data_IF_139895106729
#
_entry.id   IF_139895106729
#
_cell.length_a   1.000
_cell.length_b   1.000
_cell.length_c   1.000
_cell.angle_alpha   90.00
_cell.angle_beta   90.00
_cell.angle_gamma   90.00
#
_symmetry.space_group_name_H-M   'P 1'
#
loop_
_entity.id
_entity.type
_entity.pdbx_description
1 polymer ?
#
# COMPACT_ATOMS: atom_id res chain seq x y z
N UNK A 1 -41.77 -18.02 18.55
CA UNK A 1 -40.67 -16.75 18.88
C UNK A 1 -39.40 -17.36 19.69
N UNK A 2 -39.31 -18.40 21.00
CA UNK A 2 -38.27 -19.00 21.85
C UNK A 2 -37.67 -19.61 20.43
N UNK A 3 -37.63 -20.55 20.19
CA UNK A 3 -37.09 -21.46 19.72
C UNK A 3 -36.17 -20.65 18.44
N UNK A 4 -36.91 -19.58 17.46
CA UNK A 4 -36.61 -18.58 16.37
C UNK A 4 -35.20 -17.64 17.09
N UNK A 5 -35.29 -17.32 18.19
CA UNK A 5 -34.23 -15.92 18.89
C UNK A 5 -32.99 -17.06 19.33
N UNK A 6 -33.43 -18.15 20.08
CA UNK A 6 -32.26 -19.47 20.34
C UNK A 6 -31.26 -19.63 19.12
N UNK A 7 -31.50 -20.01 17.90
CA UNK A 7 -30.91 -20.38 16.88
C UNK A 7 -30.29 -19.25 16.50
N UNK A 8 -30.70 -18.08 16.45
CA UNK A 8 -30.01 -16.15 15.75
C UNK A 8 -28.96 -16.29 16.87
N UNK A 9 -29.26 -16.12 18.01
CA UNK A 9 -28.24 -16.33 19.45
C UNK A 9 -27.19 -17.30 18.99
N UNK A 10 -27.28 -18.50 18.68
CA UNK A 10 -26.77 -19.36 18.57
C UNK A 10 -25.50 -19.34 16.81
N UNK A 11 -26.42 -19.04 16.11
CA UNK A 11 -26.05 -18.52 14.98
C UNK A 11 -24.89 -17.92 15.08
N UNK A 12 -25.04 -16.41 15.91
CA UNK A 12 -24.52 -15.20 16.08
C UNK A 12 -23.35 -15.58 16.69
N UNK A 13 -23.31 -16.23 17.84
CA UNK A 13 -22.15 -16.94 19.06
C UNK A 13 -21.12 -17.70 17.95
N UNK A 14 -21.84 -18.67 16.82
CA UNK A 14 -20.35 -19.45 16.25
C UNK A 14 -20.55 -17.86 15.06
N UNK A 15 -20.53 -17.25 14.42
CA UNK A 15 -19.90 -16.32 13.74
C UNK A 15 -18.68 -15.43 14.37
N UNK A 16 -19.47 -15.22 16.39
CA UNK A 16 -18.35 -14.40 16.66
C UNK A 16 -17.34 -15.09 16.78
N UNK A 17 -17.41 -16.49 17.25
CA UNK A 17 -15.92 -17.70 17.84
C UNK A 17 -15.39 -18.20 16.35
N UNK A 18 -15.84 -18.01 15.19
CA UNK A 18 -15.26 -18.87 14.20
C UNK A 18 -15.24 -17.88 13.10
N UNK A 19 -15.71 -16.73 13.27
CA UNK A 19 -15.96 -15.88 12.01
C UNK A 19 -16.87 -16.28 10.77
N UNK A 20 -17.03 -15.39 10.10
CA UNK A 20 -18.40 -15.75 9.05
C UNK A 20 -17.78 -16.29 8.59
N UNK A 21 -18.40 -17.73 7.36
CA UNK A 21 -18.24 -18.18 6.28
C UNK A 21 -18.49 -17.16 5.14
N UNK A 22 -19.31 -15.97 5.48
CA UNK A 22 -19.78 -15.29 4.20
C UNK A 22 -18.89 -14.05 4.58
N UNK A 23 -18.10 -13.32 5.07
CA UNK A 23 -17.49 -12.47 5.26
C UNK A 23 -16.22 -12.72 5.26
N UNK A 24 -15.79 -12.47 3.52
CA UNK A 24 -14.54 -12.55 3.53
C UNK A 24 -14.06 -11.10 3.08
N UNK A 25 -13.50 -10.73 3.93
CA UNK A 25 -12.43 -9.79 4.16
C UNK A 25 -12.21 -8.86 2.55
N UNK A 26 -13.16 -8.58 1.70
CA UNK A 26 -12.90 -8.29 0.64
C UNK A 26 -11.38 -6.85 0.70
N UNK A 27 -10.59 -7.26 0.51
CA UNK A 27 -9.77 -6.17 0.75
C UNK A 27 -10.16 -4.68 0.13
N UNK A 28 -10.34 -3.79 0.81
CA UNK A 28 -11.02 -2.61 -0.10
C UNK A 28 -10.09 -2.78 -1.36
N UNK A 29 -10.54 -2.11 -2.03
CA UNK A 29 -10.59 -1.77 -3.51
C UNK A 29 -10.11 -3.03 -4.72
N UNK A 30 -10.14 -2.81 -5.87
CA UNK A 30 -10.07 -3.74 -6.65
C UNK A 30 -9.10 -3.11 -7.66
N UNK A 31 -7.83 -2.75 -6.49
CA UNK A 31 -6.68 -2.88 -6.85
C UNK A 31 -5.53 -3.73 -6.36
N UNK A 32 -4.66 -5.04 -7.45
CA UNK A 32 -4.46 -6.00 -6.88
C UNK A 32 -3.39 -6.91 -7.84
N UNK A 33 -2.75 -7.40 -7.97
CA UNK A 33 -2.40 -8.61 -8.91
C UNK A 33 -3.08 -9.04 -9.72
N UNK A 34 -2.71 -7.94 -11.25
CA UNK A 34 -3.38 -8.87 -12.87
C UNK A 34 -4.82 -8.21 -12.58
N UNK A 35 -5.24 -6.83 -11.27
CA UNK A 35 -6.73 -6.38 -11.79
C UNK A 35 -6.79 -5.43 -13.24
N UNK A 36 -7.95 -5.34 -13.66
CA UNK A 36 -8.36 -4.53 -15.06
C UNK A 36 -8.45 -2.85 -14.61
N UNK A 37 -8.27 -2.54 -12.95
CA UNK A 37 -8.22 -1.45 -12.93
C UNK A 37 -7.13 -0.96 -12.10
N UNK A 38 -6.37 0.38 -12.74
CA UNK A 38 -4.71 0.53 -12.40
C UNK A 38 -4.71 1.16 -11.04
N UNK A 39 -3.95 1.25 -10.71
CA UNK A 39 -3.37 1.70 -9.39
C UNK A 39 -3.16 3.56 -9.53
N UNK A 40 -3.60 4.04 -8.52
CA UNK A 40 -3.35 5.51 -8.94
C UNK A 40 -2.37 5.77 -9.03
N UNK A 41 -2.22 6.26 -10.21
CA UNK A 41 -0.73 6.81 -10.65
C UNK A 41 -0.31 7.99 -9.33
N UNK A 42 1.32 7.70 -9.89
CA UNK A 42 2.36 8.80 -8.62
C UNK A 42 3.54 9.32 -9.62
N UNK A 43 3.59 10.55 -10.06
CA UNK A 43 4.73 10.93 -10.09
C UNK A 43 6.11 10.72 -9.43
N UNK A 44 7.02 10.32 -9.95
CA UNK A 44 8.55 9.77 -9.54
C UNK A 44 9.53 10.23 -10.18
N UNK A 45 9.81 11.66 -9.72
CA UNK A 45 11.51 11.77 -10.55
C UNK A 45 12.98 11.72 -9.98
N UNK A 46 13.42 11.08 -10.21
CA UNK A 46 14.82 10.62 -10.00
C UNK A 46 15.82 12.09 -10.29
N UNK A 47 15.54 12.92 -10.67
CA UNK A 47 16.31 14.35 -11.04
C UNK A 47 15.61 15.00 -9.18
N UNK A 48 14.65 14.62 -8.75
CA UNK A 48 14.33 15.04 -7.70
C UNK A 48 15.10 14.79 -6.22
N UNK A 49 15.14 13.59 -6.67
CA UNK A 49 15.80 12.45 -5.02
C UNK A 49 18.15 12.11 -5.58
N UNK A 50 18.56 13.48 -6.19
CA UNK A 50 19.35 13.07 -6.54
C UNK A 50 20.38 13.05 -4.73
N UNK A 51 20.35 13.37 -3.92
CA UNK A 51 21.06 13.32 -2.91
C UNK A 51 20.42 12.15 -1.95
N UNK A 52 19.56 11.23 -2.59
CA UNK A 52 19.40 9.93 -1.87
C UNK A 52 20.23 9.02 -2.19
N UNK A 53 20.26 7.95 -1.04
CA UNK A 53 21.40 6.73 -1.37
C UNK A 53 19.78 5.90 -2.49
N UNK A 54 20.92 5.03 -3.25
CA UNK A 54 20.42 4.24 -4.59
C UNK A 54 19.82 3.37 -3.60
N UNK A 55 20.48 3.06 -2.73
CA UNK A 55 19.52 1.35 -1.91
C UNK A 55 18.28 1.69 -0.61
N UNK A 56 18.45 2.86 -0.55
CA UNK A 56 17.51 3.50 0.81
C UNK A 56 15.60 3.15 -0.24
N UNK A 57 15.76 3.47 -1.48
CA UNK A 57 14.48 3.42 -2.02
C UNK A 57 14.90 1.99 -2.95
N UNK A 58 15.94 1.13 -3.74
CA UNK A 58 16.16 0.14 -4.00
C UNK A 58 16.59 -1.14 -3.62
N UNK A 59 16.21 -1.25 -2.59
CA UNK A 59 16.46 -2.74 -1.25
C UNK A 59 16.52 -3.40 -2.21
N UNK A 60 16.49 -4.21 -3.17
CA UNK A 60 16.48 -4.93 -4.39
C UNK A 60 17.81 -5.11 -4.59
N UNK A 61 19.18 -3.85 -4.37
CA UNK A 61 20.35 -4.27 -4.98
C UNK A 61 20.74 -4.78 -3.57
N UNK A 62 20.56 -4.59 -2.67
CA UNK A 62 20.91 -4.82 -0.90
C UNK A 62 20.65 -6.82 -1.01
N UNK A 63 19.30 -6.82 -0.74
CA UNK A 63 19.08 -8.24 -0.76
C UNK A 63 19.24 -9.04 -1.75
N UNK A 64 19.62 -8.61 -3.19
CA UNK A 64 19.58 -9.80 -4.41
C UNK A 64 18.34 -9.93 -4.95
N UNK A 65 16.69 -9.56 -4.58
CA UNK A 65 15.53 -10.33 -4.87
C UNK A 65 15.71 -9.68 -6.79
N UNK A 66 16.31 -9.63 -7.16
CA UNK A 66 16.27 -8.74 -8.33
C UNK A 66 16.40 -7.02 -9.35
N UNK A 67 15.93 -6.99 -10.21
CA UNK A 67 16.36 -5.53 -11.01
C UNK A 67 14.69 -5.41 -11.75
N UNK A 68 14.62 -3.72 -11.56
CA UNK A 68 13.27 -3.09 -12.00
C UNK A 68 12.49 -2.50 -11.30
N UNK A 69 11.66 -1.92 -11.36
CA UNK A 69 10.75 -1.03 -10.83
C UNK A 69 10.08 -1.88 -9.47
N UNK A 70 9.76 -1.27 -8.36
CA UNK A 70 9.21 -1.41 -7.44
C UNK A 70 7.83 -2.76 -7.83
N UNK A 71 7.09 -1.82 -8.86
CA UNK A 71 5.62 -2.54 -9.11
C UNK A 71 5.98 -4.39 -9.62
N UNK A 72 7.12 -4.61 -10.20
CA UNK A 72 7.28 -5.92 -10.46
C UNK A 72 7.40 -7.09 -9.54
N UNK A 73 7.21 -6.51 -7.95
CA UNK A 73 7.65 -7.48 -7.10
C UNK A 73 6.34 -6.78 -6.10
N UNK A 74 6.04 -5.74 -5.72
CA UNK A 74 4.85 -5.64 -5.18
C UNK A 74 3.79 -5.22 -5.76
N UNK A 75 3.39 -5.66 -6.88
CA UNK A 75 2.18 -5.87 -7.49
C UNK A 75 2.28 -6.99 -7.77
N UNK A 76 2.95 -7.95 -7.29
CA UNK A 76 2.26 -9.29 -8.22
C UNK A 76 3.08 -10.49 -7.22
N UNK A 77 3.80 -10.48 -5.99
CA UNK A 77 3.39 -10.93 -5.04
C UNK A 77 2.57 -11.20 -4.16
N UNK A 78 1.71 -11.87 -3.69
CA UNK A 78 0.66 -12.15 -2.93
C UNK A 78 0.72 -11.51 -1.86
N UNK A 79 1.71 -12.07 -0.83
CA UNK A 79 2.12 -11.97 0.40
C UNK A 79 2.73 -10.90 0.65
N UNK A 80 2.97 -9.51 -0.65
CA UNK A 80 3.64 -8.06 -0.41
C UNK A 80 2.55 -7.17 -0.73
N UNK A 81 1.88 -7.63 -1.75
CA UNK A 81 0.69 -6.62 -2.52
C UNK A 81 -0.05 -6.00 -1.43
N UNK A 82 -0.93 -6.76 -0.72
CA UNK A 82 -1.32 -6.37 0.89
C UNK A 82 -1.11 -5.36 1.54
N UNK A 83 0.50 -5.12 1.00
CA UNK A 83 1.05 -3.76 2.07
C UNK A 83 1.24 -3.46 0.81
N UNK A 84 1.20 -2.94 -0.08
CA UNK A 84 1.66 -2.16 -1.16
C UNK A 84 1.06 -0.49 -0.45
N UNK A 85 0.52 -0.41 -0.16
CA UNK A 85 0.23 1.45 0.18
C UNK A 85 0.48 1.59 1.31
N UNK A 86 0.85 0.95 2.56
CA UNK A 86 1.35 1.09 3.52
C UNK A 86 2.88 1.14 3.46
N UNK A 87 3.37 0.13 2.60
CA UNK A 87 4.82 0.30 2.58
C UNK A 87 5.12 1.71 1.58
N UNK A 88 4.77 1.82 0.88
CA UNK A 88 4.98 3.04 -0.16
C UNK A 88 5.05 4.50 0.56
N UNK A 89 3.83 4.31 1.49
CA UNK A 89 3.68 5.73 2.11
C UNK A 89 4.63 5.56 3.47
N UNK A 90 5.24 4.64 4.10
CA UNK A 90 5.92 4.11 4.94
C UNK A 90 7.21 4.55 4.63
N UNK A 91 7.93 4.21 3.12
CA UNK A 91 8.99 5.15 2.74
C UNK A 91 9.01 6.18 2.27
N UNK A 92 8.09 6.90 1.70
CA UNK A 92 7.74 8.29 0.52
C UNK A 92 7.31 9.44 1.79
N UNK A 93 6.48 8.88 2.08
CA UNK A 93 6.18 10.10 3.00
C UNK A 93 6.86 9.99 4.40
N UNK A 94 7.52 8.93 5.09
CA UNK A 94 8.02 9.34 6.41
C UNK A 94 9.50 10.30 5.95
N UNK A 95 10.10 10.00 4.75
CA UNK A 95 10.95 10.35 4.48
C UNK A 95 11.19 12.38 4.74
N UNK A 96 10.00 12.51 3.50
CA UNK A 96 9.35 13.83 3.04
C UNK A 96 8.96 14.61 4.87
N UNK A 97 8.10 13.68 5.60
CA UNK A 97 8.07 14.07 7.10
C UNK A 97 9.06 14.26 8.11
N UNK A 98 9.90 13.55 7.77
CA UNK A 98 11.51 13.78 8.48
C UNK A 98 11.78 14.87 8.11
N UNK A 99 12.40 14.99 6.87
CA UNK A 99 13.03 16.42 6.56
C UNK A 99 11.90 17.53 6.19
N UNK A 100 10.94 17.71 6.41
CA UNK A 100 9.83 18.89 6.96
C UNK A 100 10.50 19.28 8.41
N UNK A 101 10.70 18.00 9.31
CA UNK A 101 10.45 18.43 10.68
C UNK A 101 12.04 18.82 11.19
N UNK A 102 12.81 18.92 10.33
CA UNK A 102 14.63 19.47 9.91
C UNK A 102 14.38 20.50 9.49
N UNK A 103 13.54 20.96 9.01
CA UNK A 103 13.67 22.34 7.93
C UNK A 103 14.31 21.69 6.18
N UNK A 104 14.76 21.41 6.43
CA UNK A 104 15.32 20.36 5.03
C UNK A 104 14.26 20.29 4.08
N UNK A 105 14.77 20.32 2.68
CA UNK A 105 14.11 20.76 1.26
C UNK A 105 13.28 19.10 0.96
N UNK A 106 12.25 19.01 0.64
CA UNK A 106 12.12 17.63 0.68
C UNK A 106 10.63 17.31 0.22
N UNK A 107 9.80 16.41 -0.66
CA UNK A 107 8.65 16.40 -1.08
C UNK A 107 7.16 16.68 0.11
N UNK A 108 6.50 16.57 -0.68
CA UNK A 108 5.06 17.15 0.65
C UNK A 108 4.96 16.04 1.52
N UNK A 109 4.95 16.32 2.69
CA UNK A 109 4.88 15.30 3.79
C UNK A 109 3.33 14.67 3.99
N UNK A 110 2.28 15.45 3.61
CA UNK A 110 0.46 15.70 3.85
C UNK A 110 0.02 16.02 2.86
N UNK A 111 -0.06 15.55 2.01
CA UNK A 111 -1.43 16.30 1.00
C UNK A 111 -1.10 15.36 -0.10
N UNK A 112 -2.15 14.29 -0.19
CA UNK A 112 -2.37 12.81 -1.23
C UNK A 112 -1.76 13.35 -2.92
N UNK A 113 -2.79 14.58 -2.78
CA UNK A 113 -3.03 14.90 -4.39
C UNK A 113 -1.21 15.33 -5.07
N UNK A 114 -0.39 15.96 -4.35
CA UNK A 114 1.14 16.28 -4.54
C UNK A 114 1.77 15.08 -5.25
N UNK A 115 1.21 14.03 -4.85
CA UNK A 115 2.11 13.13 -4.93
C UNK A 115 1.29 11.99 -5.96
N UNK A 116 -0.18 12.16 -5.78
CA UNK A 116 -0.47 11.18 -6.59
C UNK A 116 -1.49 12.00 -8.04
N UNK A 117 -0.41 12.82 -8.76
CA UNK A 117 -0.61 13.25 -10.21
C UNK A 117 -0.53 12.34 -10.91
N UNK A 118 -1.67 12.68 -12.28
CA UNK A 118 -1.19 11.59 -13.45
C UNK A 118 0.07 11.62 -13.84
N UNK A 119 0.65 10.54 -14.55
CA UNK A 119 2.34 10.72 -14.86
C UNK A 119 1.97 11.40 -16.83
N UNK A 120 2.03 12.77 -16.23
CA UNK A 120 1.70 13.91 -17.34
C UNK A 120 3.41 14.05 -18.48
N UNK A 121 4.48 13.56 -17.32
CA UNK A 121 5.59 13.79 -17.97
C UNK A 121 6.07 13.21 -19.09
N UNK A 122 6.75 13.10 -20.09
CA UNK A 122 7.52 11.93 -20.92
C UNK A 122 8.30 11.34 -20.53
#
# INVERSE_FOLDING_TARGET
>A
MKIVLAAILTAAGLIIIFGSPIAKEKPVLGYYYESPVPILPMSFAHADHPTENCIDCHHNYNDNTGGGPCMNCHTTNQDVWPLFERQFHDLCRSCHAEKAVLGEEGGPPRHCIKCHLGDDLP
#
